data_IF_396592479035
#
_entry.id   IF_396592479035
#
_cell.length_a   1.000
_cell.length_b   1.000
_cell.length_c   1.000
_cell.angle_alpha   90.00
_cell.angle_beta   90.00
_cell.angle_gamma   90.00
#
_symmetry.space_group_name_H-M   'P 1'
#
loop_
_entity.id
_entity.type
_entity.pdbx_description
1 polymer ?
#
# COMPACT_ATOMS: atom_id res chain seq x y z
N UNK A 1 -12.54 -9.56 12.53
CA UNK A 1 -11.34 -8.90 12.10
C UNK A 1 -12.17 -7.92 10.60
N UNK A 2 -11.74 -6.71 10.67
CA UNK A 2 -12.28 -5.97 9.31
C UNK A 2 -11.68 -5.52 8.38
N UNK A 3 -11.91 -4.49 7.22
CA UNK A 3 -11.27 -4.29 6.25
C UNK A 3 -10.08 -3.48 6.66
N UNK A 4 -9.18 -3.25 6.10
CA UNK A 4 -8.24 -2.20 5.78
C UNK A 4 -8.83 -1.22 5.22
N UNK A 5 -7.90 0.17 5.41
CA UNK A 5 -8.47 1.37 4.00
C UNK A 5 -8.20 0.90 3.13
N UNK A 6 -8.73 1.44 1.66
CA UNK A 6 -7.98 1.47 0.80
C UNK A 6 -8.42 3.54 0.16
N UNK A 7 -9.06 3.86 -0.20
CA UNK A 7 -9.16 4.79 -0.32
C UNK A 7 -8.73 5.94 0.74
N UNK A 8 -9.40 6.14 2.00
CA UNK A 8 -8.70 6.51 3.11
C UNK A 8 -7.13 6.18 3.46
N UNK A 9 -6.47 5.44 2.46
CA UNK A 9 -4.98 4.86 2.91
C UNK A 9 -4.03 5.72 1.64
N UNK A 10 -4.85 6.15 0.56
CA UNK A 10 -4.31 6.87 -0.62
C UNK A 10 -4.80 8.40 -0.01
N UNK A 11 -5.72 8.90 0.46
CA UNK A 11 -5.96 10.48 0.82
C UNK A 11 -5.27 11.02 2.44
N UNK A 12 -4.53 9.69 3.07
CA UNK A 12 -3.78 10.45 3.66
C UNK A 12 -2.33 9.81 3.46
N UNK A 13 -1.96 9.41 2.72
CA UNK A 13 -0.70 9.53 1.81
C UNK A 13 -0.48 10.85 1.50
N UNK A 14 -1.74 11.31 -0.07
CA UNK A 14 -1.27 12.26 -0.41
C UNK A 14 -1.32 13.34 0.29
N UNK A 15 -1.84 13.54 1.25
CA UNK A 15 -1.54 14.39 2.40
C UNK A 15 -0.61 14.14 3.13
N UNK A 16 0.55 13.41 2.91
CA UNK A 16 1.78 13.04 3.05
C UNK A 16 1.70 12.76 5.13
N UNK A 17 0.47 12.08 5.12
CA UNK A 17 0.59 11.31 6.73
C UNK A 17 0.96 10.23 6.71
N UNK A 18 1.86 9.50 7.32
CA UNK A 18 1.97 7.64 7.67
C UNK A 18 0.85 7.68 7.77
N UNK A 19 0.72 6.45 7.64
CA UNK A 19 -0.36 4.82 7.67
C UNK A 19 0.40 3.79 8.64
N UNK A 20 -0.50 3.60 9.64
CA UNK A 20 0.23 2.07 10.12
C UNK A 20 -1.19 0.92 10.21
N UNK A 21 -0.47 -0.07 9.27
CA UNK A 21 -1.29 -1.32 8.83
C UNK A 21 -0.91 -2.29 9.44
N UNK A 22 -2.40 -3.58 9.68
CA UNK A 22 -2.11 -4.47 10.27
C UNK A 22 -2.18 -5.44 9.31
N UNK A 23 -1.15 -6.54 8.92
CA UNK A 23 -0.99 -7.52 7.48
C UNK A 23 -1.60 -8.88 8.12
N UNK A 24 -3.17 -8.82 8.12
CA UNK A 24 -3.88 -10.13 8.27
C UNK A 24 -3.89 -10.91 7.19
N UNK A 25 -4.81 -12.67 7.35
CA UNK A 25 -4.51 -13.45 6.65
C UNK A 25 -5.35 -13.09 5.14
N UNK A 26 -6.35 -12.44 5.01
CA UNK A 26 -7.39 -12.05 4.10
C UNK A 26 -6.24 -11.05 2.99
N UNK A 27 -7.12 -11.27 2.16
CA UNK A 27 -6.92 -9.66 0.78
C UNK A 27 -7.61 -8.59 1.68
N UNK A 28 -8.66 -7.97 1.92
CA UNK A 28 -9.11 -7.50 2.24
C UNK A 28 -8.59 -6.82 3.09
N UNK A 29 -7.65 -7.48 4.32
CA UNK A 29 -6.98 -6.75 5.41
C UNK A 29 -5.33 -6.74 5.18
N UNK A 30 -5.27 -6.89 3.43
CA UNK A 30 -3.86 -5.95 3.05
C UNK A 30 -4.13 -5.29 1.99
N UNK A 31 -4.91 -4.52 1.54
CA UNK A 31 -5.16 -3.53 1.05
C UNK A 31 -3.86 -2.24 1.14
N UNK A 32 -4.08 -1.64 2.35
CA UNK A 32 -2.80 -0.89 3.06
C UNK A 32 -1.69 -1.12 2.89
N UNK A 33 -1.42 -2.41 2.88
CA UNK A 33 -0.42 -2.92 2.64
C UNK A 33 0.39 -3.19 1.72
N UNK A 34 -0.30 -3.21 0.25
CA UNK A 34 -0.01 -3.10 -0.89
C UNK A 34 0.42 -1.87 -1.21
N UNK A 35 -0.21 -0.66 -1.14
CA UNK A 35 -0.16 0.57 -1.13
C UNK A 35 1.39 0.95 -0.36
N UNK A 36 1.19 0.63 0.81
CA UNK A 36 2.75 1.18 1.33
C UNK A 36 3.78 0.17 0.42
N UNK A 37 3.98 -1.18 -0.02
CA UNK A 37 4.30 -1.54 -0.52
C UNK A 37 5.37 -1.13 -1.77
N UNK A 38 4.16 -0.37 -2.55
CA UNK A 38 4.30 0.33 -3.84
C UNK A 38 5.10 1.15 -3.31
N UNK A 39 5.09 2.17 -2.56
CA UNK A 39 6.00 3.16 -2.39
C UNK A 39 7.24 3.18 -1.74
N UNK A 40 7.30 1.94 -1.22
CA UNK A 40 8.80 1.34 -0.21
C UNK A 40 8.40 1.48 1.37
N UNK A 41 7.23 2.02 2.00
CA UNK A 41 7.01 2.36 2.89
C UNK A 41 6.58 0.96 4.01
N UNK A 42 7.55 0.31 4.11
CA UNK A 42 7.38 -1.20 4.86
C UNK A 42 7.48 -1.43 6.08
N UNK A 43 8.14 0.38 6.58
CA UNK A 43 8.10 -0.14 8.37
C UNK A 43 7.36 0.24 8.78
N UNK A 44 5.86 0.32 8.49
CA UNK A 44 4.65 0.51 9.37
C UNK A 44 3.69 -0.44 9.21
N UNK A 45 4.12 -1.70 8.18
CA UNK A 45 3.29 -2.55 7.79
C UNK A 45 3.82 -4.02 9.21
N UNK A 46 2.66 -3.94 9.79
CA UNK A 46 2.77 -5.03 10.82
C UNK A 46 1.66 -6.43 11.41
N UNK A 47 2.32 -7.36 11.73
CA UNK A 47 1.74 -8.24 11.73
C UNK A 47 1.32 -9.19 12.91
N UNK A 48 1.59 -8.36 14.04
CA UNK A 48 0.71 -8.61 15.62
C UNK A 48 0.32 -7.44 16.09
N UNK A 49 -0.58 -7.59 17.05
CA UNK A 49 -1.29 -5.77 17.26
C UNK A 49 -0.51 -5.32 18.49
N UNK A 50 0.66 -5.62 19.20
CA UNK A 50 1.63 -5.18 19.82
C UNK A 50 2.43 -4.94 18.75
N UNK A 51 3.06 -5.18 18.06
CA UNK A 51 4.00 -4.13 16.71
C UNK A 51 3.26 -3.31 16.05
N UNK A 52 1.74 -3.18 15.97
CA UNK A 52 1.15 -1.86 15.18
C UNK A 52 1.43 -1.20 16.68
N UNK A 53 0.49 -1.19 17.77
CA UNK A 53 0.78 -0.44 18.80
C UNK A 53 2.15 0.21 18.98
N UNK A 54 3.24 -0.57 19.00
CA UNK A 54 4.73 -0.08 19.19
C UNK A 54 4.83 0.98 18.17
N UNK A 55 4.65 0.61 16.59
CA UNK A 55 4.81 1.22 15.83
C UNK A 55 3.59 2.55 15.81
N UNK A 56 2.25 2.79 16.25
CA UNK A 56 1.74 4.36 16.24
C UNK A 56 2.36 4.53 17.34
N UNK A 57 2.68 4.12 18.65
CA UNK A 57 3.12 4.80 19.76
C UNK A 57 4.51 5.43 19.19
N UNK A 58 5.33 4.81 18.93
CA UNK A 58 6.91 5.55 18.10
C UNK A 58 6.43 6.38 16.87
N UNK A 59 5.20 6.51 16.19
CA UNK A 59 5.53 7.73 15.05
C UNK A 59 4.79 8.97 15.94
N UNK A 60 3.71 8.44 17.01
CA UNK A 60 3.46 9.73 17.71
C UNK A 60 4.81 10.36 18.52
N UNK A 61 5.68 9.76 19.44
CA UNK A 61 6.11 10.27 20.23
C UNK A 61 7.97 10.95 19.78
N UNK A 62 8.63 9.95 18.46
CA UNK A 62 9.19 10.17 17.84
C UNK A 62 9.30 11.04 16.43
N UNK A 63 9.96 12.25 16.71
CA UNK A 63 9.51 13.10 15.73
C UNK A 63 10.63 13.08 14.30
N UNK A 64 11.52 12.39 14.66
CA UNK A 64 12.71 12.51 13.91
C UNK A 64 12.02 11.16 12.46
N UNK A 65 12.05 9.84 13.76
CA UNK A 65 11.64 8.95 12.85
C UNK A 65 10.25 8.97 11.83
N UNK A 66 9.33 9.77 12.63
CA UNK A 66 7.68 10.71 11.78
C UNK A 66 8.09 11.11 10.76
N UNK A 67 9.24 12.36 10.70
CA UNK A 67 9.47 12.54 9.35
C UNK A 67 10.20 11.99 8.40
N UNK A 68 11.17 10.97 8.67
CA UNK A 68 11.73 10.09 7.59
C UNK A 68 10.57 9.55 7.07
N UNK A 69 9.79 8.79 7.86
CA UNK A 69 8.61 8.17 7.13
C UNK A 69 7.75 9.10 6.16
N UNK A 70 7.29 10.74 6.33
CA UNK A 70 6.76 11.63 6.04
C UNK A 70 7.69 11.71 4.65
N UNK A 71 9.29 12.66 4.83
CA UNK A 71 9.85 12.15 3.54
C UNK A 71 10.02 10.89 2.29
N UNK A 72 9.82 9.67 3.29
CA UNK A 72 9.67 8.73 2.14
C UNK A 72 8.50 8.64 1.19
N UNK A 73 7.41 9.35 1.95
CA UNK A 73 5.71 8.88 1.46
C UNK A 73 6.28 9.88 -0.01
N UNK A 74 6.63 11.07 0.36
CA UNK A 74 6.74 12.65 -0.91
C UNK A 74 7.73 12.01 -1.73
N UNK A 75 8.99 11.36 -1.40
CA UNK A 75 9.69 11.07 -2.35
C UNK A 75 8.70 10.01 -3.36
N UNK A 76 7.88 9.03 -2.95
CA UNK A 76 7.80 7.78 -3.19
C UNK A 76 6.47 7.67 -3.39
N UNK A 77 5.89 8.43 -3.87
CA UNK A 77 3.82 8.32 -3.77
C UNK A 77 3.58 8.45 -5.15
N UNK A 78 4.48 9.08 -6.03
CA UNK A 78 4.51 8.98 -7.47
C UNK A 78 4.79 7.75 -7.85
N UNK A 79 5.13 6.57 -7.24
CA UNK A 79 5.23 5.47 -7.88
C UNK A 79 3.97 4.50 -7.74
N UNK A 80 2.79 5.05 -7.12
CA UNK A 80 1.60 4.30 -7.14
C UNK A 80 0.87 4.76 -8.33
N UNK A 81 1.48 6.00 -9.42
CA UNK A 81 0.12 6.47 -10.05
C UNK A 81 0.89 6.22 -11.52
N UNK A 82 2.25 6.03 -11.56
CA UNK A 82 3.01 6.46 -12.70
C UNK A 82 3.42 5.07 -13.03
N UNK A 83 2.88 3.64 -12.37
CA UNK A 83 3.28 2.16 -12.98
C UNK A 83 2.21 1.92 -13.58
N UNK A 84 2.53 1.80 -15.13
CA UNK A 84 1.81 1.51 -16.39
C UNK A 84 1.61 -0.26 -16.38
N UNK A 85 2.38 -0.65 -15.87
CA UNK A 85 2.58 -2.39 -15.52
C UNK A 85 1.53 -2.96 -15.73
N UNK A 86 0.40 -2.89 -14.91
CA UNK A 86 -0.70 -3.14 -14.36
C UNK A 86 -1.87 -3.13 -15.78
N UNK A 87 -1.79 -1.89 -16.32
CA UNK A 87 -2.69 -1.82 -17.36
C UNK A 87 -1.96 -2.71 -18.48
N UNK A 88 -0.73 -2.81 -18.92
CA UNK A 88 -0.33 -3.45 -19.97
C UNK A 88 -0.22 -4.92 -19.58
N UNK A 89 -0.33 -5.81 -18.59
CA UNK A 89 -0.13 -6.97 -18.33
C UNK A 89 -2.08 -7.59 -18.54
N UNK A 90 -2.70 -6.22 -17.79
CA UNK A 90 -4.31 -6.60 -18.02
C UNK A 90 -4.73 -6.56 -19.67
N UNK A 91 -3.92 -5.71 -20.53
CA UNK A 91 -4.34 -5.80 -21.88
C UNK A 91 -4.15 -6.51 -22.81
N UNK A 92 -2.63 -6.98 -22.41
CA UNK A 92 -1.92 -8.31 -22.95
C UNK A 92 -2.88 -9.57 -22.40
N UNK A 93 -3.40 -9.36 -21.03
CA UNK A 93 -4.40 -10.82 -20.43
C UNK A 93 -5.46 -11.18 -21.78
N UNK A 94 -6.08 -9.27 -21.47
CA UNK A 94 -7.22 -9.24 -22.43
C UNK A 94 -7.42 -10.12 -24.14
N UNK A 95 -5.87 -9.20 -24.85
CA UNK A 95 -6.08 -9.58 -26.04
C UNK A 95 -5.65 -11.25 -26.39
N UNK A 96 -4.74 -11.78 -25.54
CA UNK A 96 -4.72 -13.47 -25.21
C UNK A 96 -6.11 -13.79 -24.91
N UNK A 97 -7.01 -13.66 -23.79
CA UNK A 97 -8.28 -14.37 -24.01
C UNK A 97 -9.07 -14.12 -25.35
N UNK A 98 -9.04 -13.04 -25.67
CA UNK A 98 -10.25 -12.70 -26.79
C UNK A 98 -9.61 -13.40 -28.24
N UNK A 99 -8.09 -13.34 -28.39
CA UNK A 99 -7.61 -14.02 -29.25
C UNK A 99 -7.59 -15.72 -29.36
N UNK A 100 -7.63 -16.28 -28.19
CA UNK A 100 -7.68 -17.39 -28.22
C UNK A 100 -9.38 -17.95 -27.97
N UNK A 101 -10.08 -17.05 -28.06
CA UNK A 101 -11.80 -17.88 -28.36
C UNK A 101 -11.78 -17.92 -29.56
N UNK A 102 -11.49 -17.76 -30.30
CA UNK A 102 -11.86 -18.00 -31.78
C UNK A 102 -10.42 -19.41 -32.60
N UNK A 103 -10.11 -20.10 -31.58
CA UNK A 103 -9.20 -20.86 -31.68
C UNK A 103 -10.36 -22.67 -31.23
N UNK A 104 -11.06 -22.46 -31.08
CA UNK A 104 -11.86 -23.53 -30.50
C UNK A 104 -13.17 -23.77 -31.45
#
# INVERSE_FOLDING_TARGET
MGFTGFNSTLDALESSLPVVTFSGDFFRTRQSEGILKMIQVTNTITKSKEDYLKIAIELGINDKWRQSIVNKIKKNISLLYNDLKPVKVLETFYENIVNNKYLK
#
